data_IF_924536094386
#
_entry.id   IF_924536094386
#
_cell.length_a   1.000
_cell.length_b   1.000
_cell.length_c   1.000
_cell.angle_alpha   90.00
_cell.angle_beta   90.00
_cell.angle_gamma   90.00
#
_symmetry.space_group_name_H-M   'P 1'
#
loop_
_entity.id
_entity.type
_entity.pdbx_description
1 polymer ?
#
# COMPACT_ATOMS: atom_id res chain seq x y z
N UNK A 1 24.92 -12.42 3.37
CA UNK A 1 24.09 -11.54 3.74
C UNK A 1 23.25 -12.00 3.90
N UNK A 2 22.41 -11.78 5.54
CA UNK A 2 20.96 -11.69 5.66
C UNK A 2 20.10 -11.65 5.38
N UNK A 3 19.26 -12.14 4.26
CA UNK A 3 18.01 -11.31 4.11
C UNK A 3 17.56 -11.50 4.85
N UNK A 4 17.42 -9.88 4.99
CA UNK A 4 16.21 -9.10 6.17
C UNK A 4 14.63 -9.53 5.63
N UNK A 5 13.85 -10.25 6.60
CA UNK A 5 12.67 -11.00 6.14
C UNK A 5 11.86 -10.28 6.64
N UNK A 6 11.11 -9.43 5.61
CA UNK A 6 10.12 -8.69 5.59
C UNK A 6 8.58 -9.71 5.83
N UNK A 7 7.96 -8.97 6.49
CA UNK A 7 6.65 -9.16 6.81
C UNK A 7 5.76 -9.08 5.81
N UNK A 8 4.64 -9.69 6.16
CA UNK A 8 3.56 -9.55 5.05
C UNK A 8 2.96 -8.34 4.41
N UNK A 9 3.00 -7.51 5.42
CA UNK A 9 2.52 -6.27 6.04
C UNK A 9 3.45 -5.70 5.08
N UNK A 10 4.78 -5.61 5.33
CA UNK A 10 5.73 -4.89 4.77
C UNK A 10 5.85 -4.89 3.58
N UNK A 11 5.59 -6.16 2.70
CA UNK A 11 6.02 -6.50 1.66
C UNK A 11 5.20 -5.66 0.63
N UNK A 12 3.32 -6.27 0.86
CA UNK A 12 2.20 -5.31 0.55
C UNK A 12 2.62 -4.35 0.34
N UNK A 13 2.73 -3.05 1.71
CA UNK A 13 3.09 -1.93 1.40
C UNK A 13 3.97 -1.33 0.13
N UNK A 14 5.14 -2.31 -0.17
CA UNK A 14 6.06 -1.57 -0.70
C UNK A 14 5.91 -2.20 -2.24
N UNK A 15 5.05 -3.18 -2.57
CA UNK A 15 4.80 -3.65 -3.66
C UNK A 15 3.55 -2.92 -4.22
N UNK A 16 2.48 -2.56 -3.02
CA UNK A 16 1.46 -2.06 -3.36
C UNK A 16 1.89 -0.24 -3.83
N UNK A 17 2.61 -0.11 -2.72
CA UNK A 17 2.92 1.78 -3.15
C UNK A 17 4.06 1.78 -4.41
N UNK A 18 4.55 0.84 -4.97
CA UNK A 18 5.47 0.42 -6.17
C UNK A 18 3.98 0.66 -7.09
N UNK A 19 3.40 -0.18 -7.23
CA UNK A 19 2.39 -0.26 -8.39
C UNK A 19 1.52 0.83 -8.23
N UNK A 20 1.11 1.61 -7.39
CA UNK A 20 0.20 2.98 -7.63
C UNK A 20 1.22 4.09 -7.83
N UNK A 21 2.27 4.02 -7.38
CA UNK A 21 2.97 5.37 -7.66
C UNK A 21 3.95 5.52 -8.39
N UNK A 22 4.32 4.37 -9.04
CA UNK A 22 5.25 4.59 -10.31
C UNK A 22 4.38 3.76 -11.76
N UNK A 23 3.95 2.64 -11.32
CA UNK A 23 3.15 2.21 -12.06
C UNK A 23 1.53 2.75 -12.94
N UNK A 24 1.25 3.29 -11.89
CA UNK A 24 -0.29 4.26 -11.66
C UNK A 24 -1.22 3.20 -12.28
N UNK A 25 -0.74 1.99 -11.07
CA UNK A 25 -1.69 0.76 -11.34
C UNK A 25 -2.55 1.30 -9.72
N UNK A 26 -3.86 1.07 -10.07
CA UNK A 26 -4.76 0.88 -8.60
C UNK A 26 -5.66 0.06 -8.69
N UNK A 27 -5.63 -0.69 -9.95
CA UNK A 27 -6.34 -2.07 -9.45
C UNK A 27 -7.23 -2.99 -8.40
N UNK A 28 -6.01 -2.77 -7.23
CA UNK A 28 -6.46 -3.41 -6.07
C UNK A 28 -6.59 -2.51 -4.64
N UNK A 29 -6.69 -1.02 -5.24
CA UNK A 29 -7.39 -0.38 -4.03
C UNK A 29 -8.63 0.18 -4.10
N UNK A 30 -9.33 -0.02 -3.02
CA UNK A 30 -11.07 0.87 -3.06
C UNK A 30 -10.81 2.45 -3.03
N UNK A 31 -9.69 2.97 -2.79
CA UNK A 31 -10.16 4.84 -2.71
C UNK A 31 -10.63 5.43 -3.79
N UNK A 32 -10.17 4.59 -4.83
CA UNK A 32 -11.32 5.15 -5.84
C UNK A 32 -12.77 5.47 -5.94
N UNK A 33 -13.05 4.45 -5.44
CA UNK A 33 -14.79 4.32 -4.81
C UNK A 33 -15.44 6.01 -4.48
N UNK A 34 -14.47 6.20 -3.34
CA UNK A 34 -15.27 6.59 -2.63
C UNK A 34 -14.95 8.23 -2.59
N UNK A 35 -13.88 8.40 -3.65
CA UNK A 35 -13.71 9.92 -3.87
C UNK A 35 -14.15 10.75 -4.73
N UNK A 36 -15.47 9.73 -5.51
CA UNK A 36 -16.09 10.17 -6.53
C UNK A 36 -16.91 11.75 -6.25
N UNK A 37 -16.80 12.09 -5.46
CA UNK A 37 -17.36 13.33 -4.57
C UNK A 37 -16.54 15.05 -5.00
N UNK A 38 -15.51 14.75 -5.59
CA UNK A 38 -15.04 16.05 -6.11
C UNK A 38 -14.53 15.77 -7.56
N UNK A 39 -15.02 15.24 -8.75
CA UNK A 39 -14.97 15.39 -9.83
C UNK A 39 -14.25 16.33 -10.89
N UNK A 40 -14.64 17.40 -10.02
CA UNK A 40 -14.98 18.78 -10.52
C UNK A 40 -13.87 19.72 -9.98
N UNK A 41 -13.05 18.80 -8.87
CA UNK A 41 -11.50 19.48 -8.79
C UNK A 41 -10.47 18.83 -8.92
N UNK A 42 -10.63 18.12 -10.05
CA UNK A 42 -9.52 17.15 -10.06
C UNK A 42 -8.68 16.95 -10.61
N UNK A 43 -8.57 18.50 -11.37
CA UNK A 43 -6.88 18.06 -11.90
C UNK A 43 -5.47 18.15 -11.21
N UNK A 44 -5.84 19.13 -10.38
CA UNK A 44 -4.75 19.38 -9.22
C UNK A 44 -4.25 18.15 -8.62
N UNK A 45 -5.82 17.54 -8.20
CA UNK A 45 -5.86 16.42 -6.83
C UNK A 45 -5.45 14.92 -7.27
N UNK A 46 -5.63 14.79 -8.69
CA UNK A 46 -5.18 13.55 -9.26
C UNK A 46 -3.81 13.35 -9.13
N UNK A 47 -3.15 14.22 -9.75
CA UNK A 47 -1.50 14.17 -9.35
C UNK A 47 -1.19 13.43 -7.58
N UNK A 48 -1.51 14.32 -6.86
CA UNK A 48 -1.38 14.26 -5.21
C UNK A 48 -1.89 12.66 -4.91
N UNK A 49 -2.77 12.44 -5.56
CA UNK A 49 -3.53 11.22 -5.19
C UNK A 49 -2.39 9.71 -5.60
N UNK A 50 -1.44 9.98 -6.78
CA UNK A 50 -0.59 9.37 -7.52
C UNK A 50 0.67 9.18 -6.61
N UNK A 51 0.64 10.14 -6.22
CA UNK A 51 2.44 10.25 -5.74
C UNK A 51 2.56 9.60 -4.21
N UNK A 52 1.42 9.63 -3.93
CA UNK A 52 1.80 8.60 -2.35
C UNK A 52 0.44 7.52 -2.23
N UNK A 53 1.34 6.64 -1.74
CA UNK A 53 0.21 5.39 -1.11
C UNK A 53 -0.34 6.08 0.65
N UNK A 54 -1.38 6.26 1.29
CA UNK A 54 -2.13 6.49 2.35
C UNK A 54 -2.00 5.71 3.28
N UNK A 55 -2.10 6.30 4.07
CA UNK A 55 -2.03 4.97 5.49
C UNK A 55 -3.47 4.57 5.24
N UNK A 56 -4.58 5.32 5.22
CA UNK A 56 -6.03 4.73 4.90
C UNK A 56 -6.45 3.92 3.96
N UNK A 57 -5.29 3.72 3.49
CA UNK A 57 -4.92 2.47 2.20
C UNK A 57 -4.75 1.19 2.51
N UNK A 58 -3.46 1.50 3.43
CA UNK A 58 -3.48 0.11 4.20
C UNK A 58 -4.24 -0.36 5.03
N UNK A 59 -5.37 0.57 5.82
CA UNK A 59 -6.44 0.21 6.66
C UNK A 59 -7.60 -0.51 6.15
N UNK A 60 -7.73 -0.07 5.20
CA UNK A 60 -8.79 -0.56 4.23
C UNK A 60 -8.67 -2.00 3.27
N UNK A 61 -7.48 -1.73 2.69
CA UNK A 61 -6.98 -2.79 1.32
C UNK A 61 -6.49 -3.65 2.42
N UNK A 62 -5.23 -3.58 3.40
CA UNK A 62 -4.75 -4.83 3.54
C UNK A 62 -5.51 -5.27 4.54
N UNK A 63 -6.40 -4.80 5.46
CA UNK A 63 -6.59 -4.58 6.92
C UNK A 63 -8.37 -5.06 6.23
N UNK A 64 -8.85 -4.59 5.50
CA UNK A 64 -10.94 -4.61 5.16
C UNK A 64 -10.98 -3.77 5.91
N UNK A 65 -10.48 -3.33 6.82
CA UNK A 65 -11.48 -1.96 7.62
C UNK A 65 -12.34 -1.43 7.34
N UNK A 66 -13.59 -1.25 7.84
CA UNK A 66 -15.09 -0.69 7.26
C UNK A 66 -15.42 0.94 7.69
N UNK A 67 -15.19 2.22 6.74
CA UNK A 67 -15.47 3.11 6.86
C UNK A 67 -16.74 4.05 6.97
N UNK A 68 -16.97 4.94 8.29
CA UNK A 68 -18.39 5.37 7.78
C UNK A 68 -18.54 6.09 6.87
N UNK A 69 -19.47 5.68 5.94
CA UNK A 69 -19.59 6.83 4.82
C UNK A 69 -20.25 8.25 5.31
N UNK A 70 -20.25 8.59 6.53
CA UNK A 70 -20.72 9.86 6.81
C UNK A 70 -19.63 10.82 6.80
N UNK A 71 -18.57 10.84 6.66
CA UNK A 71 -17.47 12.06 7.31
C UNK A 71 -16.62 11.98 6.20
N UNK A 72 -17.18 13.10 4.98
CA UNK A 72 -16.55 13.05 3.86
C UNK A 72 -14.87 13.85 3.83
N UNK A 73 -14.22 13.51 5.10
CA UNK A 73 -13.02 14.46 5.43
C UNK A 73 -12.38 13.77 6.33
N UNK A 74 -12.23 12.46 7.03
CA UNK A 74 -11.47 12.08 8.04
C UNK A 74 -12.54 10.76 8.08
N UNK A 75 -11.48 9.58 7.37
CA UNK A 75 -11.82 8.25 7.36
C UNK A 75 -11.95 7.42 9.38
N UNK A 76 -13.20 7.93 9.80
CA UNK A 76 -13.45 7.24 10.85
C UNK A 76 -13.40 5.68 10.46
N UNK A 77 -12.90 4.95 11.27
CA UNK A 77 -12.74 3.28 10.90
C UNK A 77 -13.70 2.96 11.97
N UNK A 78 -14.39 1.89 11.91
CA UNK A 78 -15.57 1.04 13.18
C UNK A 78 -14.72 -0.21 13.61
N UNK A 79 -14.72 -0.12 15.05
CA UNK A 79 -14.38 -1.30 15.44
C UNK A 79 -13.28 -1.30 16.29
N UNK A 80 -12.04 -2.09 16.77
CA UNK A 80 -10.83 -2.55 17.27
C UNK A 80 -10.07 -2.03 16.44
N UNK A 81 -9.80 -1.04 15.78
CA UNK A 81 -8.94 -0.77 13.97
C UNK A 81 -7.48 0.17 15.09
N UNK A 82 -7.15 -0.38 16.30
CA UNK A 82 -6.37 0.55 17.40
C UNK A 82 -5.26 -0.79 16.77
N UNK A 83 -5.31 -1.87 17.12
CA UNK A 83 -4.13 -2.58 16.58
C UNK A 83 -4.07 -2.70 15.48
N UNK A 84 -4.44 -2.56 14.20
CA UNK A 84 -3.86 -2.49 12.99
C UNK A 84 -3.59 -0.93 12.73
N UNK A 85 -3.63 0.26 13.96
CA UNK A 85 -3.04 1.02 13.66
C UNK A 85 -1.75 0.79 14.11
N UNK A 86 -1.63 0.36 14.85
CA UNK A 86 -0.46 0.36 15.58
C UNK A 86 0.68 -0.66 14.65
N UNK A 87 -0.15 -1.94 14.22
CA UNK A 87 1.18 -2.99 13.38
C UNK A 87 1.27 -2.02 12.62
N UNK A 88 0.38 -0.96 11.88
CA UNK A 88 0.91 -0.28 10.17
C UNK A 88 1.88 0.88 11.16
N UNK A 89 1.92 1.70 11.88
CA UNK A 89 3.24 2.29 12.43
C UNK A 89 4.41 1.98 12.58
N UNK A 90 4.40 0.21 13.53
CA UNK A 90 5.27 -0.30 13.31
C UNK A 90 5.95 -0.68 11.87
N UNK A 91 5.22 -1.20 11.40
CA UNK A 91 5.73 -1.77 9.87
C UNK A 91 6.33 -0.03 9.01
N UNK A 92 5.61 0.58 8.97
CA UNK A 92 5.91 2.03 8.48
C UNK A 92 7.78 2.42 9.23
N UNK A 93 7.41 2.67 10.17
CA UNK A 93 8.66 2.95 11.13
C UNK A 93 10.26 2.06 10.76
N UNK A 94 9.67 0.90 10.68
CA UNK A 94 10.53 -0.14 10.72
C UNK A 94 10.86 0.12 9.00
N UNK A 95 10.10 0.06 8.27
CA UNK A 95 10.66 0.31 6.76
C UNK A 95 11.33 1.63 6.48
N UNK A 96 10.82 2.83 6.97
CA UNK A 96 11.36 4.26 7.13
C UNK A 96 12.94 4.35 7.84
N UNK A 97 13.07 3.62 8.86
CA UNK A 97 14.39 3.73 9.64
C UNK A 97 15.30 2.55 8.84
N UNK A 98 15.16 1.69 8.55
CA UNK A 98 15.40 0.61 6.94
C UNK A 98 15.81 1.63 6.18
N UNK A 99 15.26 2.81 5.08
CA UNK A 99 15.45 3.46 4.55
C UNK A 99 14.71 3.32 2.94
N UNK A 100 13.75 2.60 2.96
CA UNK A 100 12.80 1.99 2.05
C UNK A 100 11.93 2.96 1.57
N UNK A 101 11.51 3.34 2.64
CA UNK A 101 10.25 4.45 2.29
C UNK A 101 10.57 5.87 2.92
N UNK A 102 9.82 6.96 2.78
CA UNK A 102 9.66 8.29 3.30
C UNK A 102 8.39 8.26 3.67
N UNK A 103 8.13 8.94 5.05
CA UNK A 103 6.73 9.32 5.13
C UNK A 103 6.45 10.82 5.41
N UNK A 104 5.07 11.13 5.34
CA UNK A 104 5.13 12.50 4.30
C UNK A 104 3.25 12.72 5.48
N UNK A 105 3.52 14.05 5.94
CA UNK A 105 2.53 14.34 6.72
C UNK A 105 1.60 15.30 6.44
N UNK A 106 0.67 15.62 6.35
CA UNK A 106 -0.16 17.17 5.83
C UNK A 106 -0.34 17.75 6.70
N UNK A 107 -0.22 18.89 6.40
CA UNK A 107 -0.65 20.15 7.58
C UNK A 107 -2.04 20.02 8.39
N UNK A 108 -1.56 19.97 9.68
CA UNK A 108 -2.46 19.44 10.34
C UNK A 108 -2.80 17.95 10.60
N UNK A 109 -2.00 17.26 10.03
CA UNK A 109 -2.15 15.73 10.43
C UNK A 109 -3.82 15.00 9.35
N UNK A 110 -4.31 15.72 8.96
CA UNK A 110 -5.25 15.43 7.39
C UNK A 110 -5.19 14.38 7.03
N UNK A 111 -3.61 13.90 6.16
CA UNK A 111 -2.87 12.50 5.95
C UNK A 111 -2.06 12.44 6.45
N UNK A 112 -1.29 10.92 5.84
CA UNK A 112 -0.08 10.42 5.78
C UNK A 112 -0.19 9.41 4.85
N UNK A 113 1.11 10.31 3.93
CA UNK A 113 1.42 9.49 2.55
C UNK A 113 2.99 8.54 3.05
N UNK A 114 3.14 7.84 2.22
CA UNK A 114 4.28 7.12 1.78
C UNK A 114 4.69 7.07 0.63
N UNK A 115 6.15 7.11 0.39
CA UNK A 115 6.31 7.25 -0.93
C UNK A 115 7.84 6.21 -0.98
N UNK A 116 8.11 5.58 -1.79
CA UNK A 116 9.14 4.62 -1.83
C UNK A 116 10.71 5.48 -2.49
N UNK A 117 11.52 4.86 -1.25
CA UNK A 117 13.05 5.84 -2.26
C UNK A 117 13.55 4.74 -3.18
N UNK A 118 14.74 4.76 -4.03
CA UNK A 118 15.43 4.25 -4.65
C UNK A 118 15.49 2.65 -4.43
N UNK A 119 15.89 2.88 -3.21
CA UNK A 119 15.99 1.51 -2.17
C UNK A 119 14.87 0.82 -1.63
N UNK A 120 13.93 1.71 -1.61
CA UNK A 120 12.64 0.81 -1.57
C UNK A 120 11.71 -0.02 -3.28
N UNK A 121 12.22 0.80 -4.03
CA UNK A 121 11.78 0.71 -5.85
C UNK A 121 12.28 -0.57 -6.46
N UNK A 122 13.44 -0.77 -5.78
CA UNK A 122 14.32 -2.45 -6.15
C UNK A 122 13.78 -2.70 -5.51
N UNK A 123 13.59 -2.77 -3.80
CA UNK A 123 12.94 -3.86 -3.13
C UNK A 123 11.61 -4.61 -3.50
N UNK A 124 11.17 -3.43 -3.78
CA UNK A 124 9.36 -4.11 -4.64
C UNK A 124 9.11 -4.27 -5.40
N UNK A 125 10.44 -4.13 -6.75
CA UNK A 125 10.54 -5.28 -7.47
C UNK A 125 11.09 -6.46 -7.60
N UNK A 126 12.30 -6.92 -6.89
CA UNK A 126 12.44 -7.65 -6.12
C UNK A 126 11.48 -8.83 -5.72
N UNK A 127 10.36 -8.24 -5.15
CA UNK A 127 9.36 -8.87 -4.20
C UNK A 127 7.80 -9.40 -5.44
N UNK A 128 7.95 -8.38 -6.46
CA UNK A 128 7.39 -8.54 -7.30
C UNK A 128 7.67 -9.99 -8.50
N UNK A 129 9.01 -10.11 -8.47
CA UNK A 129 9.57 -10.85 -9.33
C UNK A 129 9.84 -12.19 -8.84
N UNK A 130 10.15 -12.34 -7.37
CA UNK A 130 9.91 -13.24 -6.93
C UNK A 130 8.27 -14.23 -7.01
N UNK A 131 7.34 -13.20 -6.69
CA UNK A 131 5.93 -14.06 -7.07
C UNK A 131 5.50 -14.49 -7.80
N UNK A 132 5.92 -13.63 -8.43
CA UNK A 132 5.46 -14.57 -10.41
C UNK A 132 6.69 -15.63 -10.42
N UNK A 133 7.99 -15.77 -10.37
CA UNK A 133 8.52 -17.20 -9.85
C UNK A 133 7.80 -18.49 -9.29
N UNK A 134 7.18 -17.65 -8.34
CA UNK A 134 6.36 -18.51 -7.54
C UNK A 134 5.43 -19.09 -7.83
N UNK A 135 5.01 -18.57 -8.86
CA UNK A 135 3.51 -18.47 -9.31
C UNK A 135 3.81 -19.50 -10.72
N UNK A 136 4.67 -19.16 -11.19
CA UNK A 136 5.13 -19.82 -12.90
C UNK A 136 5.87 -21.42 -12.32
N UNK A 137 6.24 -21.79 -10.71
CA UNK A 137 6.56 -22.85 -10.24
C UNK A 137 5.84 -24.13 -10.19
N UNK A 138 4.45 -23.09 -9.56
CA UNK A 138 3.26 -23.43 -8.71
C UNK A 138 2.37 -24.33 -10.46
N UNK A 139 2.46 -23.30 -11.20
CA UNK A 139 1.81 -23.91 -12.91
C UNK A 139 2.63 -25.08 -13.46
N UNK A 140 3.86 -24.80 -13.49
CA UNK A 140 4.40 -26.02 -13.83
C UNK A 140 4.50 -27.46 -12.92
N UNK A 141 4.22 -27.21 -11.71
CA UNK A 141 3.73 -28.42 -10.73
C UNK A 141 2.68 -29.28 -11.45
N UNK A 142 1.66 -28.43 -11.43
CA UNK A 142 0.15 -29.07 -11.66
C UNK A 142 0.44 -29.66 -12.94
N UNK A 143 1.27 -29.06 -13.97
CA UNK A 143 0.86 -29.52 -15.56
C UNK A 143 1.56 -30.86 -15.55
N UNK A 144 2.86 -30.98 -14.17
CA UNK A 144 3.14 -32.15 -14.34
C UNK A 144 3.15 -33.45 -13.63
N UNK A 145 1.44 -33.17 -12.81
CA UNK A 145 0.83 -34.53 -12.35
C UNK A 145 -0.23 -34.91 -12.91
N UNK A 146 -0.42 -34.47 -14.38
CA UNK A 146 -1.42 -35.48 -15.52
C UNK A 146 -0.56 -36.02 -16.43
N UNK A 147 0.52 -36.91 -15.95
CA UNK A 147 0.84 -37.68 -17.04
C UNK A 147 0.75 -39.37 -16.10
#
# INVERSE_FOLDING_TARGET
MNKTRFSKLQKWILTTCYKKTILYDNSNLTILNNWAWRKDKLQDKTNFYWQYLFRQEILLDFFGCKTNPVCCSIYRFKGDVNKYQVATGRSLRDLEITGYIETYEGEHSFWHGIQLTDKGIEKAKDILNANSLDNLSKVLTISNSEC
#
